data_IF_315051511613
#
_entry.id   IF_315051511613
#
_cell.length_a   1.000
_cell.length_b   1.000
_cell.length_c   1.000
_cell.angle_alpha   90.00
_cell.angle_beta   90.00
_cell.angle_gamma   90.00
#
_symmetry.space_group_name_H-M   'P 1'
#
loop_
_entity.id
_entity.type
_entity.pdbx_description
1 polymer ?
#
# COMPACT_ATOMS: atom_id res chain seq x y z
N UNK A 1 23.36 10.49 23.27
CA UNK A 1 22.86 11.58 22.19
C UNK A 1 22.90 12.46 23.66
N UNK A 2 22.20 12.75 24.36
CA UNK A 2 21.82 13.67 25.06
C UNK A 2 23.22 14.19 26.01
N UNK A 3 23.72 13.07 26.54
CA UNK A 3 25.01 13.22 26.99
C UNK A 3 26.17 14.28 26.59
N UNK A 4 26.41 13.58 24.97
CA UNK A 4 26.97 14.03 24.27
C UNK A 4 26.78 15.55 23.91
N UNK A 5 25.66 15.92 23.75
CA UNK A 5 25.35 17.80 24.27
C UNK A 5 25.60 18.49 25.13
N UNK A 6 24.85 18.08 26.02
CA UNK A 6 25.84 18.38 27.42
C UNK A 6 27.12 18.18 27.70
N UNK A 7 27.92 17.71 27.11
CA UNK A 7 29.56 18.13 27.31
C UNK A 7 29.42 19.49 26.36
N UNK A 8 29.15 19.74 25.22
CA UNK A 8 29.34 20.58 24.58
C UNK A 8 28.59 21.87 25.17
N UNK A 9 28.07 21.70 25.47
CA UNK A 9 26.51 22.98 26.19
C UNK A 9 27.60 23.50 27.90
N UNK A 10 28.59 22.36 28.21
CA UNK A 10 28.91 22.30 29.79
C UNK A 10 30.44 23.19 29.33
N UNK A 11 31.22 22.71 28.53
CA UNK A 11 32.27 23.12 28.27
C UNK A 11 32.67 25.03 27.57
N UNK A 12 31.51 25.61 26.99
CA UNK A 12 30.66 26.55 27.25
C UNK A 12 30.13 27.88 28.52
N UNK A 13 29.51 26.58 29.46
CA UNK A 13 28.96 27.22 30.70
C UNK A 13 29.77 27.53 31.69
N UNK A 14 30.20 26.10 31.99
CA UNK A 14 31.05 25.99 33.00
C UNK A 14 32.98 26.46 33.06
N UNK A 15 33.13 25.75 31.42
CA UNK A 15 35.14 25.89 30.99
C UNK A 15 34.86 27.55 30.61
N UNK A 16 34.04 28.38 30.21
CA UNK A 16 33.87 29.92 29.64
C UNK A 16 34.68 29.75 28.17
N UNK A 17 34.91 28.96 27.56
CA UNK A 17 34.96 28.53 25.99
C UNK A 17 34.15 29.32 24.83
N UNK A 18 34.83 29.99 24.21
CA UNK A 18 34.08 30.37 22.73
C UNK A 18 33.25 29.65 22.54
N UNK A 19 32.23 30.18 21.66
CA UNK A 19 31.84 28.93 21.07
C UNK A 19 32.15 28.49 19.54
N UNK A 20 32.88 29.52 18.80
CA UNK A 20 33.58 29.45 18.16
C UNK A 20 34.17 28.10 18.00
N UNK A 21 35.28 27.92 19.43
CA UNK A 21 36.11 26.74 19.61
C UNK A 21 35.54 25.49 20.21
N UNK A 22 34.32 25.33 20.80
CA UNK A 22 33.68 24.57 20.96
C UNK A 22 32.84 23.86 20.27
N UNK A 23 32.60 24.81 19.03
CA UNK A 23 31.56 24.27 17.95
C UNK A 23 32.63 23.56 16.49
N UNK A 24 33.76 24.02 16.66
CA UNK A 24 35.06 23.42 15.68
C UNK A 24 35.15 22.00 16.15
N UNK A 25 35.52 21.82 17.56
CA UNK A 25 36.22 20.80 17.85
C UNK A 25 35.14 19.89 18.34
N UNK A 26 34.08 19.96 18.46
CA UNK A 26 32.39 19.15 18.18
C UNK A 26 32.08 18.87 16.96
N UNK A 27 32.83 19.23 15.41
CA UNK A 27 32.43 19.42 14.45
C UNK A 27 30.61 19.20 14.52
N UNK A 28 30.54 20.71 14.86
CA UNK A 28 28.87 21.30 14.53
C UNK A 28 29.05 22.59 14.80
N UNK A 29 27.91 23.38 13.66
CA UNK A 29 28.09 24.60 13.88
C UNK A 29 27.52 25.56 14.76
N UNK A 30 28.01 26.55 15.10
CA UNK A 30 27.47 27.32 16.28
C UNK A 30 26.12 27.64 16.68
N UNK A 31 25.71 27.78 15.03
CA UNK A 31 23.68 28.00 15.07
C UNK A 31 23.87 26.46 16.15
N UNK A 32 24.31 25.53 15.70
CA UNK A 32 23.54 24.07 16.90
C UNK A 32 23.83 24.31 18.10
N UNK A 33 25.10 25.09 18.38
CA UNK A 33 25.47 24.70 19.96
C UNK A 33 24.75 26.05 20.50
N UNK A 34 24.56 27.13 19.85
CA UNK A 34 23.33 27.86 20.36
C UNK A 34 22.03 27.58 21.05
N UNK A 35 21.31 26.90 19.63
CA UNK A 35 20.06 26.17 20.18
C UNK A 35 20.40 24.79 21.07
N UNK A 36 20.92 24.30 21.08
CA UNK A 36 21.27 23.41 22.42
C UNK A 36 21.26 23.68 24.00
N UNK A 37 22.31 25.50 23.83
CA UNK A 37 22.11 25.99 24.97
C UNK A 37 20.77 26.66 25.51
N UNK A 38 20.05 27.29 24.27
CA UNK A 38 18.73 28.02 24.51
C UNK A 38 17.90 26.21 25.30
N UNK A 39 17.72 25.53 24.48
CA UNK A 39 17.38 24.36 25.43
C UNK A 39 17.28 23.74 26.66
N UNK A 40 19.12 23.59 26.75
CA UNK A 40 19.47 23.33 28.51
C UNK A 40 18.84 24.18 29.53
N UNK A 41 18.81 25.49 29.02
CA UNK A 41 18.70 26.43 29.96
C UNK A 41 17.13 26.70 29.98
N UNK A 42 16.34 26.19 29.37
CA UNK A 42 15.25 26.32 28.86
C UNK A 42 14.08 24.91 29.98
N UNK A 43 14.84 24.41 29.96
CA UNK A 43 14.63 22.40 30.85
C UNK A 43 15.81 21.92 30.29
N UNK A 44 16.98 21.87 31.10
CA UNK A 44 17.97 21.24 31.48
C UNK A 44 18.43 20.21 30.48
N UNK A 45 18.89 19.07 30.94
CA UNK A 45 19.11 17.50 30.34
C UNK A 45 18.52 17.00 29.53
N UNK A 46 16.99 17.38 30.24
CA UNK A 46 15.85 16.47 29.47
C UNK A 46 15.97 17.33 28.06
N UNK A 47 16.24 18.59 28.23
CA UNK A 47 15.45 19.37 26.39
C UNK A 47 16.62 19.62 25.93
N UNK A 48 17.32 18.55 25.93
CA UNK A 48 18.51 18.38 25.03
C UNK A 48 18.42 17.13 24.36
N UNK A 49 17.58 16.28 24.59
CA UNK A 49 17.04 14.66 23.91
C UNK A 49 16.66 15.46 22.48
N UNK A 50 16.62 13.89 22.02
CA UNK A 50 15.83 14.03 20.42
C UNK A 50 14.48 14.21 20.57
N UNK A 51 14.22 15.18 19.80
CA UNK A 51 12.92 15.68 20.02
C UNK A 51 12.20 14.96 18.45
N UNK A 52 11.33 14.43 18.25
CA UNK A 52 10.70 14.16 17.26
C UNK A 52 10.42 15.37 15.85
N UNK A 53 11.22 15.03 14.87
CA UNK A 53 11.40 15.70 13.43
C UNK A 53 9.64 15.52 13.03
N UNK A 54 8.83 15.06 13.46
CA UNK A 54 7.48 14.89 13.06
C UNK A 54 6.98 15.87 12.96
N UNK A 55 6.21 16.71 12.24
CA UNK A 55 5.22 17.79 12.07
C UNK A 55 4.17 17.28 13.01
N UNK A 56 3.76 18.49 13.93
CA UNK A 56 2.83 18.96 14.98
C UNK A 56 1.53 18.65 14.67
N UNK A 57 1.15 18.92 13.01
CA UNK A 57 -0.35 18.44 12.86
C UNK A 57 0.00 18.04 11.09
N UNK A 58 -0.96 17.81 10.74
CA UNK A 58 -1.18 17.63 9.10
C UNK A 58 -2.76 17.56 8.81
N UNK A 59 -2.75 18.69 8.07
CA UNK A 59 -4.33 19.31 7.92
C UNK A 59 -4.91 18.51 6.89
N UNK A 60 -4.17 17.23 6.37
CA UNK A 60 -4.69 16.44 5.08
C UNK A 60 -4.60 14.96 5.72
N UNK A 61 -4.87 14.85 7.35
CA UNK A 61 -4.66 13.64 7.80
C UNK A 61 -6.35 13.90 7.92
N UNK A 62 -6.55 11.69 7.61
CA UNK A 62 -7.93 11.35 7.74
C UNK A 62 -8.63 11.64 9.38
N UNK A 63 -10.16 12.36 9.37
CA UNK A 63 -10.32 13.07 10.46
C UNK A 63 -10.66 11.25 11.43
N UNK A 64 -10.30 11.31 12.89
CA UNK A 64 -10.46 10.27 14.11
C UNK A 64 -11.55 9.61 14.03
N UNK A 65 -12.75 9.96 13.68
CA UNK A 65 -13.66 9.03 13.63
C UNK A 65 -14.16 8.30 12.32
N UNK A 66 -13.65 8.63 11.45
CA UNK A 66 -13.58 8.08 9.79
C UNK A 66 -12.57 7.23 9.67
N UNK A 67 -11.27 7.51 10.43
CA UNK A 67 -10.33 6.23 10.74
C UNK A 67 -10.59 5.43 11.57
N UNK A 68 -11.15 4.85 12.53
CA UNK A 68 -12.02 4.33 13.68
C UNK A 68 -12.93 3.86 12.89
N UNK A 69 -14.04 3.93 11.88
CA UNK A 69 -14.95 3.31 11.07
C UNK A 69 -14.25 2.28 9.68
N UNK A 70 -13.16 2.97 9.50
CA UNK A 70 -12.39 2.34 8.48
C UNK A 70 -11.62 0.77 9.40
N UNK A 71 -11.08 1.09 10.05
CA UNK A 71 -10.72 -0.06 11.12
C UNK A 71 -11.64 -0.81 11.50
N UNK A 72 -12.65 -0.59 11.89
CA UNK A 72 -13.82 -1.39 12.22
C UNK A 72 -14.06 -2.46 10.77
N UNK A 73 -14.72 -1.59 9.93
CA UNK A 73 -15.17 -2.20 8.85
C UNK A 73 -13.61 -3.02 8.42
N UNK A 74 -12.68 -2.92 8.20
CA UNK A 74 -11.63 -3.75 7.96
C UNK A 74 -11.23 -5.28 9.07
N UNK A 75 -12.24 -5.18 10.07
CA UNK A 75 -11.99 -5.89 11.01
C UNK A 75 -13.00 -7.03 11.07
N UNK A 76 -14.17 -6.63 10.64
CA UNK A 76 -15.40 -7.10 10.36
C UNK A 76 -15.12 -7.88 9.17
N UNK A 77 -14.52 -7.30 8.17
CA UNK A 77 -14.12 -7.88 6.73
C UNK A 77 -12.60 -7.97 6.37
N UNK A 78 -12.21 -9.03 6.76
CA UNK A 78 -10.79 -8.88 6.77
C UNK A 78 -10.30 -8.81 5.01
N UNK A 79 -10.99 -9.28 4.08
CA UNK A 79 -10.94 -9.78 2.73
C UNK A 79 -10.56 -8.67 2.43
N UNK A 80 -11.29 -7.32 2.52
CA UNK A 80 -11.56 -6.31 1.75
C UNK A 80 -10.76 -4.94 2.26
N UNK A 81 -10.43 -5.01 0.99
CA UNK A 81 -9.14 -4.07 0.16
C UNK A 81 -9.66 -2.58 0.77
N UNK A 82 -8.87 -1.46 0.65
CA UNK A 82 -9.28 0.05 0.52
C UNK A 82 -10.04 0.49 -0.86
N UNK A 83 -10.21 -0.31 -1.27
CA UNK A 83 -11.23 -0.14 -3.04
C UNK A 83 -12.54 -0.37 -2.33
N UNK A 84 -12.30 -1.82 -1.57
CA UNK A 84 -13.89 -2.40 -0.96
C UNK A 84 -14.37 -0.78 -0.09
N UNK A 85 -13.24 -0.72 0.94
CA UNK A 85 -13.99 -0.15 2.06
C UNK A 85 -14.21 1.31 1.30
N UNK A 86 -13.41 1.99 0.57
CA UNK A 86 -13.85 3.49 -0.06
C UNK A 86 -15.15 3.28 -0.27
N UNK A 87 -15.68 2.23 -1.38
CA UNK A 87 -17.14 1.87 -1.80
C UNK A 87 -18.10 1.88 -1.00
N UNK A 88 -17.94 1.59 0.25
CA UNK A 88 -19.18 1.09 1.44
C UNK A 88 -19.33 2.35 2.33
N UNK A 89 -17.86 3.20 2.20
CA UNK A 89 -18.12 4.42 3.02
C UNK A 89 -19.08 5.49 2.27
N UNK A 90 -18.75 5.46 0.90
CA UNK A 90 -19.26 6.26 0.03
C UNK A 90 -20.56 6.22 0.01
N UNK A 91 -20.93 4.57 0.39
CA UNK A 91 -22.98 4.30 0.42
C UNK A 91 -23.08 4.96 1.66
N UNK A 92 -22.38 4.93 2.74
CA UNK A 92 -22.70 5.55 3.87
C UNK A 92 -22.63 7.69 3.80
N UNK A 93 -22.31 8.32 2.30
CA UNK A 93 -21.86 9.33 2.31
C UNK A 93 -20.80 10.17 3.12
N UNK A 94 -19.54 8.92 3.18
CA UNK A 94 -18.60 9.53 3.74
C UNK A 94 -17.48 9.58 2.32
N UNK A 95 -16.83 10.65 2.34
CA UNK A 95 -15.58 10.31 1.12
C UNK A 95 -14.90 10.51 1.74
N UNK A 96 -13.82 9.21 1.14
CA UNK A 96 -12.21 8.98 1.68
C UNK A 96 -11.58 8.96 0.21
N UNK A 97 -10.53 9.24 -0.02
CA UNK A 97 -9.31 8.93 -0.78
C UNK A 97 -8.60 7.57 -0.69
N UNK A 98 -9.18 6.48 -1.34
CA UNK A 98 -8.20 4.95 -1.33
C UNK A 98 -6.75 4.83 -0.33
N UNK A 99 -5.93 5.70 -0.85
CA UNK A 99 -4.88 5.72 -0.57
C UNK A 99 -4.63 6.63 1.07
N UNK A 100 -5.93 7.57 1.29
CA UNK A 100 -5.95 7.76 2.93
C UNK A 100 -6.60 6.60 4.14
N UNK A 101 -7.45 5.85 3.17
CA UNK A 101 -7.82 4.74 3.48
C UNK A 101 -6.50 2.96 3.79
N UNK A 102 -5.72 3.31 2.68
CA UNK A 102 -4.94 2.59 2.89
C UNK A 102 -3.79 2.82 3.67
N UNK A 103 -3.32 4.18 3.87
CA UNK A 103 -2.41 4.82 5.29
C UNK A 103 -2.82 4.39 6.20
N UNK A 104 -4.30 4.50 6.61
CA UNK A 104 -4.57 4.48 8.02
C UNK A 104 -4.86 3.12 8.54
N UNK A 105 -4.79 2.03 7.30
CA UNK A 105 -4.90 0.69 7.72
C UNK A 105 -3.61 0.13 7.80
N UNK A 106 -2.34 0.65 6.77
CA UNK A 106 -0.95 0.66 7.54
C UNK A 106 -0.18 0.95 8.40
N UNK A 107 -0.72 2.02 9.36
CA UNK A 107 -0.68 2.48 10.47
C UNK A 107 -1.31 1.63 11.23
N UNK A 108 -2.60 1.07 11.09
CA UNK A 108 -3.23 0.01 12.75
C UNK A 108 -2.33 -1.02 12.28
N UNK A 109 -1.43 -1.53 11.32
CA UNK A 109 -1.13 -3.07 11.38
C UNK A 109 -1.77 -3.47 10.25
N UNK A 110 -3.04 -3.24 10.11
CA UNK A 110 -3.92 -3.82 9.18
C UNK A 110 -4.09 -4.32 8.10
N UNK A 111 -2.98 -3.91 6.84
CA UNK A 111 -2.24 -4.18 5.52
C UNK A 111 -1.63 -5.64 6.19
N UNK A 112 -1.87 -6.93 6.02
CA UNK A 112 -1.68 -7.75 5.98
C UNK A 112 -0.23 -8.03 4.63
N UNK A 113 0.95 -8.02 4.68
CA UNK A 113 1.46 -8.32 3.84
C UNK A 113 1.88 -9.88 4.16
N UNK A 114 0.17 -10.48 3.64
CA UNK A 114 0.38 -11.82 3.17
C UNK A 114 0.87 -12.28 1.81
N UNK A 115 1.76 -13.08 1.30
CA UNK A 115 2.23 -13.77 0.11
C UNK A 115 0.66 -14.12 -0.30
N UNK A 116 0.21 -14.37 -1.42
CA UNK A 116 -0.48 -14.96 -2.24
C UNK A 116 -1.07 -15.87 -1.29
N UNK A 117 -2.57 -16.14 -0.49
CA UNK A 117 -3.05 -17.04 0.11
C UNK A 117 -2.73 -18.07 -1.37
N UNK A 118 -2.34 -19.16 -0.36
CA UNK A 118 -2.06 -20.39 -0.66
C UNK A 118 -3.32 -21.34 -1.74
N UNK A 119 -2.58 -21.88 -2.92
CA UNK A 119 -4.42 -22.56 -3.49
C UNK A 119 -4.83 -23.45 -2.70
N UNK A 120 -5.74 -23.33 -2.51
CA UNK A 120 -6.71 -23.86 -1.37
C UNK A 120 -6.27 -25.53 -1.37
N UNK A 121 -6.09 -26.25 -0.30
CA UNK A 121 -5.82 -27.30 -0.34
C UNK A 121 -6.57 -28.75 -0.97
N UNK A 122 -8.17 -27.95 -1.10
CA UNK A 122 -9.19 -28.95 -1.88
C UNK A 122 -9.29 -28.53 -3.28
N UNK A 123 -8.10 -27.66 -3.72
CA UNK A 123 -8.07 -27.06 -5.31
C UNK A 123 -8.04 -28.32 -5.94
N UNK A 124 -8.46 -28.85 -6.29
CA UNK A 124 -8.21 -30.53 -7.41
C UNK A 124 -8.30 -29.38 -9.12
N UNK A 125 -7.30 -29.86 -9.66
CA UNK A 125 -7.63 -29.89 -10.97
C UNK A 125 -8.34 -30.55 -11.83
N UNK A 126 -9.38 -30.05 -11.96
CA UNK A 126 -10.39 -31.12 -12.66
C UNK A 126 -9.94 -31.01 -14.04
N UNK A 127 -9.31 -32.06 -14.73
CA UNK A 127 -8.49 -32.57 -16.05
C UNK A 127 -9.47 -34.01 -16.19
N UNK A 128 -10.15 -34.49 -17.70
CA UNK A 128 -10.21 -35.88 -17.59
C UNK A 128 -9.23 -36.42 -18.37
N UNK A 129 -9.26 -37.55 -17.88
CA UNK A 129 -7.79 -39.12 -17.72
C UNK A 129 -7.30 -39.00 -18.88
N UNK A 130 -7.72 -38.87 -20.12
CA UNK A 130 -6.98 -39.02 -21.47
C UNK A 130 -7.39 -38.15 -22.01
N UNK A 131 -6.38 -37.91 -23.69
CA UNK A 131 -7.02 -36.96 -24.84
C UNK A 131 -8.03 -36.78 -25.24
N UNK A 132 -8.93 -36.24 -25.58
CA UNK A 132 -10.28 -36.19 -26.41
C UNK A 132 -11.13 -36.68 -26.01
N UNK A 133 -11.61 -36.66 -24.40
CA UNK A 133 -12.47 -36.85 -23.93
C UNK A 133 -13.69 -36.41 -23.79
N UNK A 134 -13.35 -34.81 -23.60
CA UNK A 134 -13.95 -34.10 -23.12
C UNK A 134 -13.01 -32.31 -24.09
N UNK A 135 -14.06 -31.58 -25.34
CA UNK A 135 -13.37 -30.39 -25.85
C UNK A 135 -13.49 -29.57 -24.63
N UNK A 136 -13.20 -28.25 -24.47
CA UNK A 136 -13.51 -27.35 -23.51
C UNK A 136 -13.93 -26.09 -25.04
N UNK A 137 -15.08 -25.54 -25.30
CA UNK A 137 -14.94 -24.75 -26.43
C UNK A 137 -15.35 -23.37 -26.08
N UNK A 138 -15.01 -21.85 -26.25
CA UNK A 138 -15.61 -21.24 -25.65
C UNK A 138 -15.10 -19.80 -27.00
N UNK A 139 -16.23 -18.93 -26.73
CA UNK A 139 -16.14 -17.72 -27.91
C UNK A 139 -15.33 -16.36 -27.21
N UNK A 140 -14.51 -16.27 -27.94
CA UNK A 140 -13.28 -15.39 -27.12
C UNK A 140 -13.69 -13.76 -27.43
N UNK A 141 -13.16 -13.16 -26.74
CA UNK A 141 -13.47 -11.46 -27.01
C UNK A 141 -13.36 -11.41 -28.47
N UNK A 142 -14.10 -10.16 -29.22
CA UNK A 142 -14.40 -9.97 -30.81
C UNK A 142 -12.86 -9.35 -30.95
N UNK A 143 -12.70 -9.72 -31.96
CA UNK A 143 -11.81 -9.31 -32.83
C UNK A 143 -12.03 -8.57 -34.12
N UNK A 144 -11.83 -7.07 -34.53
CA UNK A 144 -11.79 -6.83 -35.44
C UNK A 144 -10.97 -6.91 -36.67
N UNK A 145 -11.01 -7.34 -37.86
CA UNK A 145 -10.49 -7.57 -38.92
C UNK A 145 -9.54 -6.01 -39.76
N UNK A 146 -8.30 -6.22 -41.37
CA UNK A 146 -8.15 -5.10 -41.44
C UNK A 146 -9.55 -4.81 -42.67
N UNK A 147 -10.12 -5.10 -42.76
CA UNK A 147 -11.25 -4.86 -43.72
C UNK A 147 -12.69 -4.15 -42.83
N UNK A 148 -12.00 -3.81 -41.30
CA UNK A 148 -13.23 -3.57 -40.47
C UNK A 148 -14.37 -4.12 -39.71
N UNK A 149 -14.63 -5.80 -40.79
CA UNK A 149 -14.98 -6.48 -40.22
C UNK A 149 -15.17 -6.78 -38.44
N UNK A 150 -16.22 -6.97 -37.54
CA UNK A 150 -16.11 -7.56 -36.58
C UNK A 150 -16.13 -9.18 -36.79
N UNK A 151 -15.30 -9.92 -36.03
CA UNK A 151 -15.21 -11.30 -35.95
C UNK A 151 -15.15 -11.81 -34.46
N UNK A 152 -15.99 -13.26 -34.21
CA UNK A 152 -15.45 -13.75 -32.72
C UNK A 152 -14.68 -15.15 -33.17
N UNK A 153 -13.66 -15.42 -32.47
CA UNK A 153 -12.98 -16.52 -32.57
C UNK A 153 -13.58 -17.25 -31.46
N UNK A 154 -14.17 -18.82 -32.25
CA UNK A 154 -14.50 -19.80 -31.73
C UNK A 154 -13.17 -20.73 -31.06
N UNK A 155 -12.70 -21.25 -30.04
CA UNK A 155 -11.60 -21.81 -29.93
C UNK A 155 -12.04 -22.96 -29.01
N UNK A 156 -11.84 -24.37 -29.24
CA UNK A 156 -11.81 -25.17 -28.53
C UNK A 156 -10.57 -26.04 -28.28
N UNK A 157 -10.27 -26.39 -26.86
CA UNK A 157 -8.87 -26.79 -26.44
C UNK A 157 -9.52 -28.32 -25.74
N UNK A 158 -8.31 -29.22 -25.90
CA UNK A 158 -8.72 -31.05 -25.22
C UNK A 158 -8.35 -30.36 -23.93
N UNK A 159 -9.39 -31.01 -22.76
CA UNK A 159 -9.54 -30.43 -21.50
C UNK A 159 -7.41 -31.06 -20.88
N UNK A 160 -7.41 -32.47 -21.56
CA UNK A 160 -6.67 -32.95 -21.07
C UNK A 160 -5.09 -32.71 -21.68
N UNK A 161 -4.92 -33.35 -22.91
CA UNK A 161 -3.87 -32.52 -23.68
C UNK A 161 -3.59 -30.71 -23.34
N UNK A 162 -4.30 -29.83 -23.51
CA UNK A 162 -4.26 -28.76 -23.95
C UNK A 162 -4.24 -28.48 -25.59
N UNK A 163 -4.25 -29.31 -26.13
CA UNK A 163 -4.07 -29.03 -27.42
C UNK A 163 -5.67 -28.45 -28.15
N UNK A 164 -5.31 -27.59 -28.85
CA UNK A 164 -5.80 -26.86 -29.98
C UNK A 164 -6.43 -27.28 -31.10
N UNK A 165 -7.96 -28.35 -30.35
CA UNK A 165 -8.61 -29.23 -31.28
C UNK A 165 -9.18 -28.45 -32.27
N UNK A 166 -9.86 -27.22 -32.23
CA UNK A 166 -10.53 -26.00 -33.37
C UNK A 166 -9.85 -24.76 -33.04
N UNK A 167 -10.12 -23.89 -33.78
CA UNK A 167 -10.25 -23.07 -33.86
C UNK A 167 -10.92 -21.96 -35.63
N UNK A 168 -11.69 -20.83 -35.30
CA UNK A 168 -12.82 -20.88 -36.24
C UNK A 168 -12.90 -19.21 -35.62
N UNK A 169 -12.89 -18.27 -36.90
CA UNK A 169 -13.47 -16.87 -37.11
C UNK A 169 -14.57 -16.64 -37.73
N UNK A 170 -16.06 -16.43 -36.51
CA UNK A 170 -17.34 -16.29 -36.88
C UNK A 170 -17.57 -15.08 -36.76
N UNK A 171 -17.80 -14.37 -38.48
CA UNK A 171 -18.76 -13.55 -38.66
C UNK A 171 -19.88 -13.03 -38.01
N UNK A 172 -20.55 -13.41 -37.61
CA UNK A 172 -21.67 -13.24 -36.30
C UNK A 172 -22.27 -14.23 -35.38
N UNK A 173 -22.28 -13.16 -33.80
CA UNK A 173 -23.19 -14.42 -32.88
C UNK A 173 -24.84 -14.18 -33.21
N UNK A 174 -25.04 -15.21 -33.73
CA UNK A 174 -26.60 -15.35 -33.33
C UNK A 174 -27.36 -16.41 -32.49
N UNK A 175 -28.16 -15.47 -31.63
CA UNK A 175 -28.67 -16.17 -30.30
C UNK A 175 -29.97 -16.67 -30.62
N UNK A 176 -30.06 -17.32 -32.02
CA UNK A 176 -31.42 -17.99 -32.18
C UNK A 176 -31.66 -19.23 -32.84
N UNK A 177 -32.48 -19.79 -31.89
CA UNK A 177 -32.84 -21.27 -32.41
C UNK A 177 -33.49 -21.16 -33.40
N UNK A 178 -32.99 -21.67 -34.79
CA UNK A 178 -33.57 -22.08 -36.01
C UNK A 178 -34.40 -23.40 -35.98
#
# INVERSE_FOLDING_TARGET
MAEQRYKAVSAVIADGRAFTEVAASWGISRQTLHVWLARYEAGGLEALADRSHRPVSCPHQMDPAIEVAVLEMRRAHPGWGPVRIVHELARREVVVSRSGVYRALRRAGLVVGGGRSGRDEHWRRWERGRAMELWQMDVVAGVVLVDGASTKPLTGIDDHSRYCVAARLMPAERTGFV
#
